data_IF_267272376243
#
_entry.id   IF_267272376243
#
_cell.length_a   1.000
_cell.length_b   1.000
_cell.length_c   1.000
_cell.angle_alpha   90.00
_cell.angle_beta   90.00
_cell.angle_gamma   90.00
#
_symmetry.space_group_name_H-M   'P 1'
#
loop_
_entity.id
_entity.type
_entity.pdbx_description
1 polymer ?
#
# COMPACT_ATOMS: atom_id res chain seq x y z
N UNK A 1 -22.56 -7.28 -33.42
CA UNK A 1 -22.19 -7.62 -32.35
C UNK A 1 -20.35 -8.17 -32.67
N UNK A 2 -19.48 -7.06 -32.37
CA UNK A 2 -18.05 -7.14 -32.67
C UNK A 2 -17.28 -7.49 -31.39
N UNK A 3 -16.75 -8.42 -31.59
CA UNK A 3 -15.60 -9.54 -30.19
C UNK A 3 -14.42 -8.86 -30.70
N UNK A 4 -13.57 -8.66 -29.39
CA UNK A 4 -12.23 -8.25 -29.60
C UNK A 4 -11.28 -9.65 -29.72
N UNK A 5 -10.36 -9.09 -31.21
CA UNK A 5 -9.45 -9.91 -31.33
C UNK A 5 -8.39 -10.27 -30.56
N UNK A 6 -8.37 -11.84 -30.18
CA UNK A 6 -6.99 -12.11 -29.03
C UNK A 6 -5.68 -12.13 -30.05
N UNK A 7 -4.26 -11.15 -29.58
CA UNK A 7 -3.39 -11.30 -30.57
C UNK A 7 -2.99 -12.60 -30.17
N UNK A 8 -2.83 -13.14 -30.70
CA UNK A 8 -1.47 -14.37 -30.54
C UNK A 8 0.18 -13.74 -30.60
N UNK A 9 0.88 -14.32 -30.03
CA UNK A 9 2.30 -14.18 -29.76
C UNK A 9 2.77 -15.19 -30.59
N UNK A 10 3.35 -14.54 -31.73
CA UNK A 10 4.31 -15.56 -32.48
C UNK A 10 5.60 -15.81 -31.90
N UNK A 11 6.14 -17.33 -31.76
CA UNK A 11 7.76 -17.26 -31.24
C UNK A 11 7.61 -17.81 -32.54
N UNK A 12 9.23 -16.86 -32.74
CA UNK A 12 10.33 -17.40 -33.45
C UNK A 12 11.32 -16.51 -34.00
N UNK A 13 12.81 -16.99 -33.85
CA UNK A 13 13.84 -16.37 -34.18
C UNK A 13 15.09 -16.74 -33.47
N UNK A 14 15.61 -17.75 -33.68
CA UNK A 14 16.93 -18.01 -33.10
C UNK A 14 17.93 -17.22 -33.85
N UNK A 15 18.62 -16.27 -33.80
CA UNK A 15 19.76 -15.92 -34.13
C UNK A 15 21.09 -15.61 -33.69
N UNK A 16 22.54 -16.79 -33.63
CA UNK A 16 23.70 -16.85 -33.19
C UNK A 16 24.08 -15.42 -33.61
N UNK A 17 24.49 -14.62 -32.63
CA UNK A 17 25.36 -13.53 -33.18
C UNK A 17 26.84 -13.20 -31.80
N UNK A 18 27.27 -14.01 -31.65
CA UNK A 18 28.32 -14.25 -31.06
C UNK A 18 29.71 -12.16 -31.12
N UNK A 19 29.28 -12.00 -30.18
CA UNK A 19 30.31 -10.59 -30.55
C UNK A 19 29.77 -9.43 -29.30
N UNK A 20 30.47 -8.57 -27.98
CA UNK A 20 29.95 -7.99 -27.45
C UNK A 20 29.06 -8.27 -26.70
N UNK A 21 28.89 -8.48 -25.27
CA UNK A 21 28.48 -8.55 -24.31
C UNK A 21 28.43 -6.89 -23.53
N UNK A 22 28.02 -6.26 -24.27
CA UNK A 22 27.66 -4.67 -23.25
C UNK A 22 26.49 -4.87 -22.60
N UNK A 23 26.87 -5.02 -21.36
CA UNK A 23 25.75 -4.95 -20.57
C UNK A 23 24.70 -4.16 -20.58
N UNK A 24 23.60 -4.42 -20.99
CA UNK A 24 22.30 -3.25 -20.90
C UNK A 24 21.87 -3.28 -19.78
N UNK A 25 22.41 -2.08 -19.35
CA UNK A 25 21.86 -1.92 -17.94
C UNK A 25 20.34 -1.00 -18.42
N UNK A 26 19.37 -1.71 -17.86
CA UNK A 26 18.13 -1.30 -17.73
C UNK A 26 18.09 0.08 -18.10
N UNK A 27 17.70 0.57 -19.18
CA UNK A 27 17.16 2.06 -19.62
C UNK A 27 16.47 2.75 -18.39
N UNK A 28 16.10 2.21 -17.56
CA UNK A 28 15.31 2.77 -16.22
C UNK A 28 16.37 3.39 -14.94
N UNK A 29 17.98 2.96 -15.10
CA UNK A 29 18.59 3.54 -13.87
C UNK A 29 18.95 4.91 -14.63
N UNK A 30 18.87 5.58 -15.48
CA UNK A 30 18.78 7.01 -15.23
C UNK A 30 18.23 7.66 -14.25
N UNK A 31 19.01 8.74 -12.84
CA UNK A 31 18.55 8.78 -11.66
C UNK A 31 18.15 10.15 -12.37
N UNK A 32 16.91 10.08 -12.88
CA UNK A 32 16.04 11.75 -13.04
C UNK A 32 15.90 12.08 -11.49
N UNK A 33 16.29 13.32 -11.48
CA UNK A 33 15.73 14.03 -9.92
C UNK A 33 14.40 13.86 -9.49
N UNK A 34 14.18 12.89 -8.52
CA UNK A 34 13.34 12.83 -7.91
C UNK A 34 12.34 13.72 -7.00
N UNK A 35 11.91 14.76 -7.47
CA UNK A 35 10.57 15.44 -7.06
C UNK A 35 9.89 14.46 -5.88
N UNK A 36 10.29 14.33 -5.05
CA UNK A 36 9.19 13.56 -3.79
C UNK A 36 8.67 14.86 -3.14
N UNK A 37 7.22 14.62 -2.66
CA UNK A 37 6.21 15.39 -2.04
C UNK A 37 6.42 15.23 -0.26
N UNK A 38 7.37 14.43 -0.03
CA UNK A 38 7.68 13.71 1.89
C UNK A 38 8.95 14.71 1.83
N UNK A 39 8.97 15.19 2.92
CA UNK A 39 9.91 15.47 4.10
C UNK A 39 10.19 14.47 4.62
N UNK A 40 11.92 13.92 4.49
CA UNK A 40 12.32 12.90 5.47
C UNK A 40 11.87 11.51 5.09
N UNK A 41 11.93 10.99 3.80
CA UNK A 41 11.68 10.04 3.50
C UNK A 41 12.58 8.79 3.98
N UNK A 42 13.68 9.12 5.09
CA UNK A 42 14.71 8.05 4.99
C UNK A 42 14.21 6.60 5.48
N UNK A 43 14.10 5.78 5.06
CA UNK A 43 13.58 4.20 5.86
C UNK A 43 12.21 4.15 5.09
N UNK A 44 11.50 5.25 4.41
CA UNK A 44 10.07 5.21 4.03
C UNK A 44 9.79 4.80 2.56
N UNK A 45 8.80 4.15 2.29
CA UNK A 45 8.16 3.98 0.79
C UNK A 45 7.83 5.59 0.98
N UNK A 46 8.05 6.02 -0.85
CA UNK A 46 7.75 7.37 -0.79
C UNK A 46 7.11 7.45 -2.84
N UNK A 47 6.43 8.65 -3.04
CA UNK A 47 6.47 9.13 -4.25
C UNK A 47 7.23 9.77 -5.02
N UNK A 48 7.34 9.83 -6.41
CA UNK A 48 8.33 10.45 -7.02
C UNK A 48 7.88 10.50 -8.41
N UNK A 49 8.34 12.10 -8.78
CA UNK A 49 7.94 12.08 -10.43
C UNK A 49 9.08 11.58 -11.00
N UNK A 50 9.14 10.78 -11.91
CA UNK A 50 9.85 10.92 -13.14
C UNK A 50 9.80 10.62 -14.33
N UNK A 51 9.84 11.29 -15.45
CA UNK A 51 9.07 11.35 -17.44
C UNK A 51 8.03 11.52 -16.92
N UNK A 52 7.30 12.91 -16.12
CA UNK A 52 6.54 13.52 -16.10
C UNK A 52 5.15 12.00 -15.06
N UNK A 53 5.63 11.04 -14.32
CA UNK A 53 4.78 9.94 -14.46
C UNK A 53 5.45 9.95 -12.74
N UNK A 54 4.01 9.79 -11.79
CA UNK A 54 3.96 9.30 -10.59
C UNK A 54 4.56 7.52 -10.09
N UNK A 55 5.46 7.57 -9.35
CA UNK A 55 6.12 6.32 -8.54
C UNK A 55 5.95 5.50 -7.70
N UNK A 56 5.65 4.51 -7.09
CA UNK A 56 6.15 4.18 -5.73
C UNK A 56 8.19 3.95 -5.93
N UNK A 57 8.41 4.39 -4.98
CA UNK A 57 10.07 3.95 -4.60
C UNK A 57 10.20 3.92 -3.24
N UNK A 58 10.95 2.59 -3.34
CA UNK A 58 11.48 2.07 -2.20
C UNK A 58 12.02 2.91 -0.90
N UNK A 59 12.69 2.83 0.07
CA UNK A 59 13.67 3.41 0.71
C UNK A 59 14.66 3.98 0.12
N UNK A 60 15.26 3.24 -0.91
CA UNK A 60 16.61 3.68 -1.75
C UNK A 60 16.29 4.50 -3.33
N UNK A 61 15.35 5.05 -2.91
CA UNK A 61 14.45 5.30 -3.74
C UNK A 61 14.73 4.56 -5.43
N UNK A 62 14.34 3.57 -5.04
CA UNK A 62 14.08 2.59 -6.54
C UNK A 62 12.81 2.49 -6.92
N UNK A 63 12.08 2.77 -8.29
CA UNK A 63 10.83 2.33 -8.72
C UNK A 63 10.12 0.76 -8.27
N UNK A 64 8.93 0.49 -8.08
CA UNK A 64 8.70 -0.85 -7.65
C UNK A 64 7.35 -0.60 -8.19
N UNK A 65 6.68 -1.52 -8.41
CA UNK A 65 5.23 -1.93 -8.33
C UNK A 65 4.56 -2.62 -7.03
N UNK A 66 3.48 -2.62 -6.37
CA UNK A 66 2.44 -3.40 -5.15
C UNK A 66 1.68 -4.21 -5.71
N UNK A 67 0.83 -4.84 -5.29
CA UNK A 67 -0.18 -5.60 -5.48
C UNK A 67 -1.47 -5.05 -3.97
N UNK A 68 -2.10 -4.04 -4.50
CA UNK A 68 -3.05 -3.99 -3.41
C UNK A 68 -4.25 -5.00 -3.44
N UNK A 69 -4.48 -5.10 -2.43
CA UNK A 69 -5.93 -6.19 -1.94
C UNK A 69 -6.74 -5.35 -1.15
N UNK A 70 -8.20 -5.39 -1.60
CA UNK A 70 -8.83 -4.66 -1.53
C UNK A 70 -10.24 -6.03 -0.94
N UNK A 71 -10.65 -5.53 0.59
CA UNK A 71 -12.17 -6.37 0.82
C UNK A 71 -11.90 -7.48 1.29
N UNK A 72 -10.69 -8.31 1.57
CA UNK A 72 -10.15 -9.94 1.87
C UNK A 72 -10.84 -10.01 3.20
N UNK A 73 -10.70 -11.31 3.07
CA UNK A 73 -11.14 -11.84 4.58
C UNK A 73 -9.87 -12.47 5.25
N UNK A 74 -9.44 -11.91 6.19
CA UNK A 74 -8.01 -12.50 7.36
C UNK A 74 -6.80 -11.69 6.51
N UNK A 75 -7.16 -10.63 6.79
CA UNK A 75 -5.95 -9.76 5.69
C UNK A 75 -4.57 -10.42 5.91
N UNK A 76 -4.30 -10.43 7.51
CA UNK A 76 -3.16 -10.86 7.91
C UNK A 76 -2.41 -12.31 7.10
N UNK A 77 -3.18 -13.39 7.11
CA UNK A 77 -2.79 -14.44 6.60
C UNK A 77 -2.56 -14.23 4.66
N UNK A 78 -3.45 -13.84 4.34
CA UNK A 78 -3.78 -13.66 2.89
C UNK A 78 -2.89 -12.36 2.07
N UNK A 79 -2.62 -11.55 3.26
CA UNK A 79 -0.70 -10.43 2.18
C UNK A 79 0.45 -11.59 2.83
N UNK A 80 0.87 -12.26 3.38
CA UNK A 80 1.58 -13.04 3.53
C UNK A 80 1.99 -14.05 2.46
N UNK A 81 0.79 -14.76 2.01
CA UNK A 81 0.67 -15.93 1.27
C UNK A 81 0.67 -15.00 -0.18
N UNK A 82 0.40 -13.72 0.00
CA UNK A 82 0.22 -13.38 -1.76
C UNK A 82 1.75 -12.54 -1.79
N UNK A 83 2.81 -12.43 -0.70
CA UNK A 83 4.21 -11.94 -0.58
C UNK A 83 4.45 -12.85 -1.23
N UNK A 84 4.60 -14.07 -0.48
CA UNK A 84 5.17 -15.19 -0.58
C UNK A 84 5.17 -15.91 -1.89
N UNK A 85 4.03 -15.82 -2.65
CA UNK A 85 3.55 -16.50 -3.86
C UNK A 85 4.20 -15.54 -5.12
N UNK A 86 4.22 -14.09 -4.88
CA UNK A 86 4.55 -13.23 -6.09
C UNK A 86 6.21 -12.74 -6.01
N UNK A 87 6.51 -12.38 -4.37
CA UNK A 87 7.73 -11.79 -4.25
C UNK A 87 7.58 -10.70 -4.10
N UNK A 88 5.86 -9.90 -4.59
CA UNK A 88 5.53 -8.56 -4.79
C UNK A 88 5.57 -8.14 -3.49
N UNK A 89 5.96 -6.52 -3.51
CA UNK A 89 5.52 -5.88 -2.27
C UNK A 89 4.05 -5.96 -2.21
N UNK A 90 3.13 -6.51 -1.56
CA UNK A 90 1.55 -6.01 -0.97
C UNK A 90 1.13 -4.99 0.16
N UNK A 91 -0.20 -4.23 -0.52
CA UNK A 91 -0.53 -3.15 0.21
C UNK A 91 -2.22 -3.62 0.67
N UNK A 92 -2.29 -3.45 1.83
CA UNK A 92 -3.86 -3.54 1.97
C UNK A 92 -4.43 -2.50 1.80
N UNK A 93 -5.39 -2.38 0.79
CA UNK A 93 -5.47 -1.06 -0.17
C UNK A 93 -6.76 -0.68 0.59
N UNK A 94 -7.58 -1.47 1.33
CA UNK A 94 -9.12 -1.36 0.97
C UNK A 94 -9.52 -2.60 2.45
N UNK A 95 -9.53 -2.13 3.74
CA UNK A 95 -10.21 -2.99 4.87
C UNK A 95 -10.62 -1.88 6.11
N UNK A 96 -11.82 -2.51 6.84
CA UNK A 96 -12.15 -1.91 8.01
C UNK A 96 -13.03 -3.03 9.05
N UNK A 97 -13.08 -3.26 9.88
CA UNK A 97 -14.10 -4.41 10.63
C UNK A 97 -15.38 -3.42 10.38
N UNK A 98 -16.47 -3.73 9.90
CA UNK A 98 -17.51 -3.66 9.08
C UNK A 98 -18.54 -4.63 9.86
N UNK A 99 -19.43 -3.87 10.86
CA UNK A 99 -20.98 -3.90 10.92
C UNK A 99 -21.90 -4.20 9.83
N UNK A 100 -22.23 -5.18 9.07
CA UNK A 100 -23.13 -4.98 7.88
C UNK A 100 -24.58 -4.91 8.50
N UNK A 101 -24.61 -4.81 9.52
CA UNK A 101 -26.51 -4.93 10.07
C UNK A 101 -26.72 -3.11 10.78
N UNK A 102 -26.36 -2.76 10.40
CA UNK A 102 -26.61 -1.31 10.91
C UNK A 102 -27.96 -0.98 10.87
N UNK A 103 -28.79 -0.49 11.70
CA UNK A 103 -30.21 0.05 11.98
C UNK A 103 -30.44 0.95 10.91
N UNK A 104 -31.55 1.10 10.45
CA UNK A 104 -32.06 2.20 9.67
C UNK A 104 -31.85 3.44 10.54
N UNK A 105 -31.24 4.59 10.12
CA UNK A 105 -31.04 5.88 10.82
C UNK A 105 -29.57 5.89 11.96
N UNK A 106 -28.80 4.28 11.98
CA UNK A 106 -27.96 4.31 12.95
C UNK A 106 -26.95 4.78 11.76
N UNK A 107 -25.96 4.74 12.75
CA UNK A 107 -24.22 5.23 12.45
C UNK A 107 -23.44 4.51 12.48
N UNK A 108 -22.43 3.54 12.65
CA UNK A 108 -21.87 2.32 13.09
C UNK A 108 -19.93 3.45 12.79
N UNK A 109 -19.70 3.23 14.11
CA UNK A 109 -18.32 3.68 14.43
C UNK A 109 -17.37 2.83 13.63
N UNK A 110 -16.28 3.42 13.55
CA UNK A 110 -15.10 2.57 12.88
C UNK A 110 -14.76 1.88 14.25
N UNK A 111 -13.82 0.78 14.02
CA UNK A 111 -13.15 -0.24 15.34
C UNK A 111 -11.60 0.22 15.09
N UNK A 112 -11.17 1.07 15.63
CA UNK A 112 -10.14 1.71 16.11
C UNK A 112 -9.02 0.69 16.94
N UNK A 113 -9.24 -0.17 17.86
CA UNK A 113 -8.98 -1.35 18.36
C UNK A 113 -8.36 -2.59 17.25
N UNK A 114 -9.68 -2.84 16.38
CA UNK A 114 -9.29 -3.80 15.42
C UNK A 114 -7.99 -3.33 13.98
N UNK A 115 -8.12 -2.31 14.13
CA UNK A 115 -7.13 -1.26 12.78
C UNK A 115 -5.84 -1.89 13.65
N UNK A 116 -5.74 -0.97 14.71
CA UNK A 116 -4.27 -1.01 15.38
C UNK A 116 -3.77 -2.60 15.65
N UNK A 117 -4.74 -3.44 15.81
CA UNK A 117 -4.25 -5.37 15.67
C UNK A 117 -3.83 -5.82 14.67
N UNK A 118 -5.01 -5.09 13.32
CA UNK A 118 -4.23 -5.74 12.04
C UNK A 118 -3.22 -4.76 11.91
N UNK A 119 -3.07 -3.53 12.05
CA UNK A 119 -1.67 -2.56 11.37
C UNK A 119 -0.63 -2.99 12.35
N UNK A 120 -0.42 -3.70 13.59
CA UNK A 120 0.49 -4.35 14.49
C UNK A 120 0.56 -5.73 13.57
N UNK A 121 0.34 -6.65 13.28
CA UNK A 121 0.08 -7.69 12.54
C UNK A 121 0.91 -7.71 11.12
N UNK A 122 0.35 -6.17 10.40
CA UNK A 122 0.91 -6.21 9.08
C UNK A 122 2.00 -5.94 9.12
N UNK A 123 2.34 -5.06 10.06
CA UNK A 123 3.87 -4.62 10.20
C UNK A 123 5.01 -5.51 10.51
N UNK A 124 4.62 -7.28 10.89
CA UNK A 124 5.37 -8.10 10.96
C UNK A 124 5.60 -9.02 9.58
N UNK A 125 4.77 -8.74 8.72
CA UNK A 125 4.87 -8.80 7.45
C UNK A 125 5.91 -8.33 6.93
N UNK A 126 6.91 -9.22 5.94
CA UNK A 126 8.38 -7.94 5.50
C UNK A 126 7.53 -7.64 4.31
N UNK A 127 6.94 -8.20 3.32
CA UNK A 127 6.14 -8.01 2.26
C UNK A 127 5.32 -6.49 2.58
N UNK A 128 4.34 -6.62 3.36
CA UNK A 128 3.35 -5.68 3.67
C UNK A 128 3.77 -3.99 3.66
N UNK A 129 3.58 -3.16 2.61
CA UNK A 129 3.86 -1.96 2.60
C UNK A 129 3.51 -0.83 3.45
N UNK A 130 2.02 -1.41 3.47
CA UNK A 130 1.32 -0.26 4.29
C UNK A 130 -0.66 -0.95 4.33
N UNK A 131 -0.95 -0.26 5.11
CA UNK A 131 -2.70 -0.29 5.13
C UNK A 131 -3.83 0.73 5.24
N UNK A 132 -4.47 1.11 4.21
CA UNK A 132 -5.81 1.98 4.07
C UNK A 132 -6.84 1.54 4.62
N UNK A 133 -7.37 2.34 5.37
CA UNK A 133 -8.34 1.94 5.94
C UNK A 133 -9.52 2.37 5.27
N UNK A 134 -10.79 1.23 5.02
CA UNK A 134 -12.07 1.61 4.30
C UNK A 134 -13.46 1.75 5.35
N UNK A 135 -12.97 2.69 6.04
CA UNK A 135 -14.16 3.13 7.13
C UNK A 135 -14.77 4.25 6.90
N UNK A 136 -14.37 4.86 5.45
CA UNK A 136 -14.79 6.01 4.80
C UNK A 136 -14.18 7.39 5.82
N UNK A 137 -13.66 8.01 5.09
CA UNK A 137 -13.28 9.38 5.57
C UNK A 137 -14.45 10.37 6.67
N UNK A 138 -15.28 10.48 5.85
CA UNK A 138 -16.15 11.47 5.95
C UNK A 138 -17.85 10.46 6.03
N UNK A 139 -18.46 10.82 7.12
CA UNK A 139 -19.94 9.93 6.94
C UNK A 139 -20.66 10.31 6.15
N UNK A 140 -21.37 9.57 5.66
CA UNK A 140 -22.71 9.48 4.75
C UNK A 140 -23.27 8.70 4.60
N UNK A 141 -24.52 9.06 4.60
CA UNK A 141 -26.13 8.36 4.95
C UNK A 141 -26.19 6.79 4.15
N UNK A 142 -25.20 6.63 3.44
CA UNK A 142 -25.38 5.72 2.19
C UNK A 142 -24.19 4.06 2.87
N UNK A 143 -23.28 4.74 3.14
CA UNK A 143 -22.14 3.93 3.75
C UNK A 143 -22.76 3.57 5.67
N UNK A 144 -22.48 5.01 5.97
CA UNK A 144 -23.09 4.92 8.25
C UNK A 144 -22.24 4.94 8.41
N UNK A 145 -21.10 5.18 7.79
CA UNK A 145 -19.34 4.73 8.90
C UNK A 145 -19.03 5.98 8.19
N UNK A 146 -18.00 6.83 9.01
CA UNK A 146 -17.02 7.93 8.71
C UNK A 146 -15.94 7.97 9.74
N UNK A 147 -14.78 8.53 9.95
CA UNK A 147 -13.87 9.00 10.53
C UNK A 147 -14.23 10.55 11.20
N UNK A 148 -15.12 11.27 10.50
CA UNK A 148 -15.26 12.57 10.34
C UNK A 148 -17.22 11.91 10.40
N UNK A 149 -18.04 12.71 11.26
CA UNK A 149 -19.58 13.02 10.80
C UNK A 149 -19.59 14.08 9.78
N UNK A 150 -21.00 14.12 9.20
CA UNK A 150 -21.77 15.21 8.69
C UNK A 150 -21.09 16.63 9.64
N UNK A 151 -20.72 16.91 9.88
CA UNK A 151 -19.96 18.30 10.73
C UNK A 151 -18.59 18.41 10.85
N UNK A 152 -18.30 17.38 10.11
CA UNK A 152 -16.52 17.16 10.39
C UNK A 152 -15.86 17.29 11.65
N UNK A 153 -16.69 16.81 12.35
CA UNK A 153 -16.05 16.61 13.93
C UNK A 153 -15.18 15.12 14.17
N UNK A 154 -14.38 14.97 14.35
CA UNK A 154 -13.90 13.22 14.22
C UNK A 154 -14.94 12.50 15.50
N UNK A 155 -14.97 11.21 15.20
CA UNK A 155 -14.69 9.71 15.81
C UNK A 155 -13.63 9.81 16.96
N UNK A 156 -13.51 10.26 17.77
CA UNK A 156 -12.31 10.56 18.65
C UNK A 156 -12.04 9.64 19.66
N UNK A 157 -12.73 8.70 19.94
CA UNK A 157 -12.54 7.38 20.75
C UNK A 157 -11.63 6.74 20.12
N UNK A 158 -12.30 6.56 17.97
CA UNK A 158 -11.30 5.37 17.24
C UNK A 158 -10.25 6.22 16.50
N UNK A 159 -9.97 7.37 16.34
CA UNK A 159 -8.65 8.16 15.69
C UNK A 159 -8.07 8.18 16.97
N UNK A 160 -8.21 8.35 18.26
CA UNK A 160 -7.17 8.19 19.26
C UNK A 160 -6.37 6.68 19.02
N UNK A 161 -7.19 5.85 18.88
CA UNK A 161 -6.51 4.59 19.08
C UNK A 161 -6.20 4.13 17.73
N UNK A 162 -6.42 4.85 16.54
CA UNK A 162 -5.66 4.79 15.50
C UNK A 162 -4.47 5.65 15.14
N UNK A 163 -4.27 6.66 15.62
CA UNK A 163 -3.09 7.51 15.91
C UNK A 163 -2.12 6.59 17.02
N UNK A 164 -2.29 6.08 17.57
CA UNK A 164 -1.50 5.82 18.77
C UNK A 164 -1.04 4.49 18.52
N UNK A 165 -1.90 3.67 17.11
CA UNK A 165 -1.14 2.35 16.74
C UNK A 165 -0.48 3.03 15.59
N UNK A 166 -0.36 3.78 15.01
CA UNK A 166 0.38 4.65 13.17
C UNK A 166 1.97 5.20 14.30
N UNK A 167 1.77 5.97 15.87
CA UNK A 167 2.78 6.06 15.88
C UNK A 167 3.36 5.24 16.69
N UNK A 168 2.77 3.77 17.07
CA UNK A 168 3.85 2.90 17.78
C UNK A 168 4.55 2.34 16.47
N UNK A 169 4.06 2.16 15.28
CA UNK A 169 4.23 1.77 14.22
C UNK A 169 5.93 2.43 13.55
N UNK A 170 5.67 3.73 13.47
CA UNK A 170 6.03 4.51 13.11
C UNK A 170 7.96 4.50 13.72
N UNK A 171 7.24 4.17 15.41
CA UNK A 171 8.88 4.44 15.97
C UNK A 171 9.53 3.15 16.20
N UNK A 172 8.75 2.07 15.75
CA UNK A 172 9.29 0.88 15.29
C UNK A 172 10.41 0.91 13.74
N UNK A 173 9.35 1.65 13.58
CA UNK A 173 10.28 1.82 11.99
C UNK A 173 11.42 2.56 11.50
N UNK A 174 11.82 3.86 12.49
CA UNK A 174 12.41 4.72 12.80
C UNK A 174 13.39 3.83 13.43
N UNK A 175 13.65 2.89 14.49
CA UNK A 175 14.43 2.54 15.34
C UNK A 175 15.61 1.56 14.23
N UNK A 176 14.47 1.27 13.55
CA UNK A 176 15.06 -0.15 12.53
C UNK A 176 15.71 0.59 11.79
N UNK A 177 15.92 1.84 11.18
CA UNK A 177 16.78 2.39 9.93
C UNK A 177 18.22 2.69 11.31
N UNK A 178 17.75 3.27 12.28
CA UNK A 178 19.26 3.58 13.07
C UNK A 178 19.71 2.54 13.42
N UNK A 179 19.18 1.31 13.54
CA UNK A 179 20.36 0.25 14.17
C UNK A 179 21.16 0.08 12.86
N UNK A 180 20.28 -0.02 11.32
CA UNK A 180 20.84 -0.19 10.29
C UNK A 180 22.04 0.90 9.41
N UNK A 181 22.30 1.91 10.26
CA UNK A 181 23.03 3.12 10.26
C UNK A 181 24.34 3.43 10.87
N UNK A 182 24.74 2.40 12.17
CA UNK A 182 25.20 2.11 13.14
C UNK A 182 26.39 0.71 12.62
#
# INVERSE_FOLDING_TARGET
MSTPTRRRLLKTGLALGAGLAASRTPLFAQNSETNSTQTDPEGFFTLGKRNNHWWLLTPDRKPFFSIGLNHIDNPVDHLDEWHRKTGMPVLLADAAKMKWQTEPGEFTRNNGQWYAETLAAMHQNPGCIGFHLCGAYQRNKARRYGLLDEMEMPDTENVIQMKAANERVTRKMTQRVQDQSD
#
